data_IF_143340127062
#
_entry.id   IF_143340127062
#
_cell.length_a   1.000
_cell.length_b   1.000
_cell.length_c   1.000
_cell.angle_alpha   90.00
_cell.angle_beta   90.00
_cell.angle_gamma   90.00
#
_symmetry.space_group_name_H-M   'P 1'
#
loop_
_entity.id
_entity.type
_entity.pdbx_description
1 polymer ?
#
# COMPACT_ATOMS: atom_id res chain seq x y z
N UNK A 1 26.60 -37.41 -5.87
CA UNK A 1 24.96 -37.00 -6.57
C UNK A 1 25.18 -36.41 -7.28
N UNK A 2 24.96 -36.97 -7.91
CA UNK A 2 24.65 -36.25 -9.84
C UNK A 2 24.64 -34.79 -9.71
N UNK A 3 25.37 -34.10 -10.66
CA UNK A 3 25.32 -32.80 -10.87
C UNK A 3 24.22 -32.38 -11.58
N UNK A 4 23.22 -31.91 -10.60
CA UNK A 4 22.13 -31.23 -11.22
C UNK A 4 22.27 -29.80 -12.70
N UNK A 5 22.26 -30.86 -13.45
CA UNK A 5 21.97 -29.95 -14.84
C UNK A 5 21.52 -28.46 -14.71
N UNK A 6 22.04 -27.71 -15.01
CA UNK A 6 21.73 -26.19 -14.89
C UNK A 6 20.37 -26.17 -15.30
N UNK A 7 19.80 -27.03 -16.60
CA UNK A 7 18.66 -26.61 -17.19
C UNK A 7 17.77 -27.25 -16.39
N UNK A 8 17.90 -28.60 -15.87
CA UNK A 8 16.93 -28.74 -14.39
C UNK A 8 16.52 -28.00 -13.53
N UNK A 9 17.75 -27.35 -12.88
CA UNK A 9 17.46 -26.05 -12.23
C UNK A 9 16.95 -25.37 -12.49
N UNK A 10 17.20 -24.62 -13.55
CA UNK A 10 16.19 -23.43 -13.87
C UNK A 10 14.94 -23.89 -14.68
N UNK A 11 14.90 -25.26 -14.82
CA UNK A 11 13.16 -25.92 -15.16
C UNK A 11 12.13 -25.27 -14.01
N UNK A 12 12.85 -26.08 -12.79
CA UNK A 12 12.39 -26.39 -11.84
C UNK A 12 12.17 -24.69 -11.02
N UNK A 13 12.92 -23.88 -11.33
CA UNK A 13 12.67 -22.61 -10.75
C UNK A 13 12.21 -21.71 -11.12
N UNK A 14 11.78 -21.56 -13.14
CA UNK A 14 10.50 -21.50 -13.63
C UNK A 14 9.15 -22.08 -13.43
N UNK A 15 9.05 -23.27 -13.47
CA UNK A 15 7.86 -23.85 -13.36
C UNK A 15 7.78 -24.15 -11.41
N UNK A 16 8.47 -24.02 -10.93
CA UNK A 16 8.25 -24.18 -9.35
C UNK A 16 8.01 -22.99 -8.86
N UNK A 17 8.60 -21.49 -8.74
CA UNK A 17 8.68 -20.92 -8.66
C UNK A 17 8.29 -19.49 -9.24
N UNK A 18 8.81 -19.27 -10.82
CA UNK A 18 8.76 -18.06 -11.18
C UNK A 18 7.39 -17.70 -11.71
N UNK A 19 6.93 -18.99 -12.18
CA UNK A 19 5.65 -18.66 -12.93
C UNK A 19 4.42 -18.82 -11.39
N UNK A 20 4.11 -19.76 -10.77
CA UNK A 20 3.24 -19.21 -9.42
C UNK A 20 3.55 -17.79 -8.76
N UNK A 21 4.78 -17.11 -8.66
CA UNK A 21 5.00 -16.06 -7.84
C UNK A 21 4.40 -14.93 -9.32
N UNK A 22 4.56 -14.94 -10.54
CA UNK A 22 3.98 -13.98 -11.24
C UNK A 22 2.45 -14.20 -11.37
N UNK A 23 1.97 -15.11 -11.63
CA UNK A 23 0.24 -15.60 -11.61
C UNK A 23 -0.28 -14.93 -9.75
N UNK A 24 0.27 -15.17 -8.98
CA UNK A 24 -0.18 -15.21 -7.62
C UNK A 24 -0.06 -13.25 -7.17
N UNK A 25 1.09 -12.88 -8.09
CA UNK A 25 1.05 -11.29 -8.37
C UNK A 25 0.05 -10.78 -9.16
N UNK A 26 -0.42 -11.40 -10.15
CA UNK A 26 -1.34 -10.60 -10.78
C UNK A 26 -2.82 -11.05 -10.46
N UNK A 27 -3.06 -12.23 -9.90
CA UNK A 27 -4.54 -12.25 -9.11
C UNK A 27 -5.02 -11.48 -7.86
N UNK A 28 -3.32 -11.10 -7.17
CA UNK A 28 -3.64 -10.00 -5.95
C UNK A 28 -4.01 -8.53 -6.84
N UNK A 29 -3.05 -8.29 -7.40
CA UNK A 29 -3.60 -6.75 -8.30
C UNK A 29 -4.45 -6.53 -9.09
N UNK A 30 -4.85 -7.50 -10.04
CA UNK A 30 -5.96 -6.72 -11.16
C UNK A 30 -6.88 -6.23 -10.77
N UNK A 31 -7.74 -7.26 -10.35
CA UNK A 31 -8.46 -6.10 -8.96
C UNK A 31 -8.42 -4.63 -8.71
N UNK A 32 -7.54 -4.54 -8.11
CA UNK A 32 -7.00 -3.10 -7.18
C UNK A 32 -7.00 -2.48 -9.00
N UNK A 33 -6.35 -2.81 -9.92
CA UNK A 33 -5.91 -1.91 -10.96
C UNK A 33 -7.54 -1.81 -11.56
N UNK A 34 -8.34 -2.86 -11.92
CA UNK A 34 -9.78 -2.27 -12.45
C UNK A 34 -10.91 -1.22 -11.29
N UNK A 35 -10.37 -1.21 -10.32
CA UNK A 35 -10.79 -0.30 -9.51
C UNK A 35 -10.25 1.07 -9.88
N UNK A 36 -9.08 0.91 -9.82
CA UNK A 36 -8.31 2.54 -9.83
C UNK A 36 -8.79 2.88 -11.64
N UNK A 37 -8.97 2.03 -12.51
CA UNK A 37 -9.00 2.52 -13.57
C UNK A 37 -10.55 3.30 -13.60
N UNK A 38 -11.68 2.39 -12.88
CA UNK A 38 -13.35 3.07 -12.77
C UNK A 38 -12.93 4.13 -12.15
N UNK A 39 -12.32 4.31 -10.87
CA UNK A 39 -11.99 5.63 -9.99
C UNK A 39 -11.78 6.88 -11.49
N UNK A 40 -10.75 6.36 -11.68
CA UNK A 40 -10.42 7.26 -12.83
C UNK A 40 -11.03 8.11 -13.89
N UNK A 41 -11.71 6.96 -14.95
CA UNK A 41 -12.44 7.03 -15.49
C UNK A 41 -13.30 7.80 -15.46
N UNK A 42 -14.31 7.57 -14.00
CA UNK A 42 -15.24 8.34 -12.89
C UNK A 42 -15.21 10.13 -13.20
N UNK A 43 -13.78 10.13 -12.72
CA UNK A 43 -13.09 11.40 -12.35
C UNK A 43 -12.99 12.24 -13.69
N UNK A 44 -12.59 11.87 -14.68
CA UNK A 44 -12.40 12.16 -16.14
C UNK A 44 -14.00 12.75 -16.68
N UNK A 45 -14.72 12.59 -16.16
CA UNK A 45 -16.58 12.71 -16.13
C UNK A 45 -16.93 14.34 -15.46
N UNK A 46 -15.44 14.95 -15.05
CA UNK A 46 -15.75 16.89 -14.40
C UNK A 46 -16.92 16.45 -13.14
N UNK A 47 -17.15 15.34 -12.81
CA UNK A 47 -18.16 15.86 -11.35
C UNK A 47 -17.51 16.13 -9.88
N UNK A 48 -18.27 16.59 -9.49
CA UNK A 48 -18.14 17.58 -8.16
C UNK A 48 -17.42 16.98 -7.28
N UNK A 49 -16.26 17.66 -6.73
CA UNK A 49 -15.14 17.47 -5.99
C UNK A 49 -15.70 16.49 -4.81
N UNK A 50 -16.94 16.67 -4.05
CA UNK A 50 -17.55 15.84 -3.27
C UNK A 50 -17.42 14.07 -3.94
N UNK A 51 -18.09 14.24 -4.92
CA UNK A 51 -18.63 12.98 -5.61
C UNK A 51 -17.71 12.00 -5.90
N UNK A 52 -16.45 13.06 -6.01
CA UNK A 52 -14.60 12.39 -6.18
C UNK A 52 -14.60 12.14 -5.40
N UNK A 53 -14.38 12.93 -3.97
CA UNK A 53 -13.80 12.18 -2.35
C UNK A 53 -14.94 10.97 -2.29
N UNK A 54 -16.09 10.91 -2.67
CA UNK A 54 -16.80 9.86 -2.03
C UNK A 54 -16.68 8.78 -2.80
N UNK A 55 -16.07 8.62 -3.89
CA UNK A 55 -15.90 7.58 -4.71
C UNK A 55 -14.74 7.10 -4.47
N UNK A 56 -13.89 7.72 -3.78
CA UNK A 56 -12.74 7.42 -3.16
C UNK A 56 -12.43 6.93 -1.86
N UNK A 57 -13.60 7.28 -1.52
CA UNK A 57 -13.91 6.78 -0.03
C UNK A 57 -15.19 4.66 0.18
N UNK A 58 -15.44 5.32 -0.79
CA UNK A 58 -16.26 4.13 -1.34
C UNK A 58 -15.79 2.70 -2.00
N UNK A 59 -14.55 3.04 -2.56
CA UNK A 59 -13.68 2.69 -3.48
C UNK A 59 -12.70 1.50 -2.45
N UNK A 60 -12.33 2.95 -1.99
CA UNK A 60 -11.18 2.44 -0.59
C UNK A 60 -11.91 1.41 0.00
N UNK A 61 -12.94 1.77 1.03
CA UNK A 61 -14.06 0.53 1.59
C UNK A 61 -13.80 -0.57 0.57
N UNK A 62 -13.88 -0.39 -0.15
CA UNK A 62 -14.32 -2.01 -1.23
C UNK A 62 -12.72 -3.11 -1.56
N UNK A 63 -11.85 -2.20 -1.34
CA UNK A 63 -10.72 -2.88 -1.47
C UNK A 63 -10.00 -2.95 0.00
N UNK A 64 -10.18 -2.84 0.85
CA UNK A 64 -9.72 -3.10 2.16
C UNK A 64 -10.57 -4.33 2.50
N UNK A 65 -11.78 -3.87 2.49
CA UNK A 65 -12.58 -5.22 2.68
C UNK A 65 -12.27 -6.67 1.79
N UNK A 66 -12.32 -6.51 0.41
CA UNK A 66 -11.52 -7.63 -0.14
C UNK A 66 -10.00 -8.24 -0.01
N UNK A 67 -9.59 -7.41 0.54
CA UNK A 67 -8.21 -7.69 1.24
C UNK A 67 -7.32 -8.05 2.34
N UNK A 68 -8.73 -7.75 3.50
CA UNK A 68 -8.70 -7.76 5.03
C UNK A 68 -9.79 -8.31 5.36
N UNK A 69 -10.54 -8.42 4.97
CA UNK A 69 -12.33 -8.84 5.22
C UNK A 69 -12.94 -8.03 6.53
N UNK A 70 -12.63 -8.69 7.54
CA UNK A 70 -13.06 -8.43 9.05
C UNK A 70 -12.22 -7.28 9.49
N UNK A 71 -11.02 -7.59 9.30
CA UNK A 71 -9.73 -7.27 9.90
C UNK A 71 -9.50 -5.86 9.67
N UNK A 72 -10.06 -5.25 8.20
CA UNK A 72 -10.05 -3.89 7.60
C UNK A 72 -10.48 -2.91 9.20
N UNK A 73 -11.17 -3.35 10.21
CA UNK A 73 -11.62 -2.60 11.13
C UNK A 73 -10.71 -1.84 11.56
N UNK A 74 -9.58 -3.09 11.80
CA UNK A 74 -8.18 -2.33 12.37
C UNK A 74 -7.60 -1.05 11.97
N UNK A 75 -7.01 -0.78 10.58
CA UNK A 75 -7.15 0.11 9.69
C UNK A 75 -8.45 1.49 9.79
N UNK A 76 -9.50 1.12 9.74
CA UNK A 76 -10.47 1.92 9.92
C UNK A 76 -10.65 2.58 11.22
N UNK A 77 -9.62 1.68 12.21
CA UNK A 77 -9.75 2.27 13.66
C UNK A 77 -9.01 3.34 13.81
N UNK A 78 -7.67 2.81 13.08
CA UNK A 78 -6.32 4.09 12.94
C UNK A 78 -6.91 4.92 12.49
N UNK A 79 -7.73 5.18 11.36
CA UNK A 79 -8.04 6.72 10.56
C UNK A 79 -8.78 7.28 10.98
N UNK A 80 -9.86 6.65 11.75
CA UNK A 80 -10.90 7.75 12.58
C UNK A 80 -10.08 8.28 14.10
N UNK A 81 -8.99 7.27 14.72
CA UNK A 81 -8.02 7.95 15.48
C UNK A 81 -7.83 9.23 15.17
N UNK A 82 -6.84 9.18 14.08
CA UNK A 82 -6.23 10.09 13.22
C UNK A 82 -6.91 11.48 13.08
N UNK A 83 -8.20 11.02 12.64
CA UNK A 83 -8.99 12.36 12.19
C UNK A 83 -9.37 12.94 13.39
N UNK A 84 -10.22 12.48 14.79
CA UNK A 84 -10.35 12.88 15.92
C UNK A 84 -9.37 13.92 16.63
N UNK A 85 -7.89 13.05 16.74
CA UNK A 85 -7.04 14.35 16.91
C UNK A 85 -6.48 15.19 16.46
N UNK A 86 -6.71 14.99 14.73
CA UNK A 86 -6.06 15.99 14.11
C UNK A 86 -7.38 17.49 14.15
N UNK A 87 -9.09 16.91 14.68
CA UNK A 87 -9.72 17.89 14.95
C UNK A 87 -10.11 18.52 16.85
N UNK A 88 -9.61 17.01 16.92
CA UNK A 88 -9.49 18.34 18.47
C UNK A 88 -8.47 19.20 18.93
N UNK A 89 -7.03 18.76 18.04
CA UNK A 89 -5.61 19.68 17.97
C UNK A 89 -5.81 20.88 16.97
N UNK A 90 -7.04 20.69 16.37
CA UNK A 90 -7.06 21.82 14.94
C UNK A 90 -6.36 23.38 15.15
N UNK A 91 -6.58 23.87 16.97
CA UNK A 91 -5.79 24.81 16.68
C UNK A 91 -4.53 24.91 17.37
N UNK A 92 -4.05 23.78 18.10
CA UNK A 92 -2.61 23.63 18.10
C UNK A 92 -1.53 23.46 17.38
N UNK A 93 -0.03 23.84 17.58
CA UNK A 93 0.68 23.94 16.58
C UNK A 93 1.55 23.00 16.74
N UNK A 94 1.42 21.98 17.33
CA UNK A 94 2.07 21.09 17.39
C UNK A 94 1.28 19.22 17.26
N UNK A 95 0.71 19.77 16.34
CA UNK A 95 -0.38 18.39 16.00
C UNK A 95 0.29 17.39 15.15
N UNK A 96 1.18 17.58 14.25
CA UNK A 96 2.12 16.45 13.53
C UNK A 96 2.71 15.95 15.24
N UNK A 97 3.53 15.99 16.21
CA UNK A 97 4.12 15.85 16.70
C UNK A 97 3.06 14.65 17.71
N UNK A 98 2.18 15.33 18.24
CA UNK A 98 1.30 14.73 19.20
C UNK A 98 0.54 13.55 18.22
N UNK A 99 0.03 13.48 16.92
CA UNK A 99 -0.29 12.49 16.00
C UNK A 99 0.44 11.40 15.76
N UNK A 100 2.14 11.70 15.79
CA UNK A 100 2.93 10.79 15.54
C UNK A 100 3.12 9.60 16.82
N UNK A 101 3.02 10.29 17.77
CA UNK A 101 3.38 9.97 18.80
C UNK A 101 1.84 8.97 19.42
N UNK A 102 0.78 9.24 19.04
CA UNK A 102 -0.35 8.46 19.53
C UNK A 102 -0.26 7.16 18.47
N UNK A 103 -0.22 7.63 17.02
CA UNK A 103 -0.36 6.52 16.23
C UNK A 103 1.05 5.41 16.21
N UNK A 104 1.99 5.98 16.96
CA UNK A 104 2.83 5.20 17.19
C UNK A 104 2.64 4.10 18.11
N UNK A 105 2.32 4.78 18.84
CA UNK A 105 1.67 3.56 20.18
C UNK A 105 0.60 3.00 19.81
N UNK A 106 0.16 3.44 18.95
CA UNK A 106 -1.39 2.41 18.32
C UNK A 106 -0.70 1.05 17.37
N UNK A 107 0.30 1.32 16.64
CA UNK A 107 0.92 0.62 15.93
C UNK A 107 1.66 -1.05 16.97
N UNK A 108 2.47 0.01 18.21
CA UNK A 108 3.30 -0.76 18.94
C UNK A 108 2.47 -1.89 19.68
N UNK A 109 1.74 -0.72 19.97
CA UNK A 109 0.42 -1.85 21.07
C UNK A 109 -0.30 -3.44 19.74
N UNK A 110 -0.59 -2.92 18.89
CA UNK A 110 -0.98 -3.74 17.71
C UNK A 110 0.06 -4.94 17.71
N UNK A 111 1.31 -4.06 17.41
CA UNK A 111 2.62 -5.49 17.29
C UNK A 111 2.93 -6.64 18.53
N UNK A 112 3.07 -5.67 19.78
CA UNK A 112 3.33 -6.42 20.66
C UNK A 112 2.38 -7.06 22.04
N UNK A 113 0.97 -6.70 21.37
CA UNK A 113 -0.13 -6.91 22.20
C UNK A 113 -1.50 -7.52 21.82
N UNK A 114 -2.14 -7.20 20.92
CA UNK A 114 -3.37 -7.31 19.58
C UNK A 114 -4.10 -8.03 19.01
N UNK A 115 -2.78 -8.77 18.23
CA UNK A 115 -3.65 -9.47 17.25
C UNK A 115 -2.42 -11.08 17.13
N UNK A 116 -2.58 -12.09 16.69
CA UNK A 116 -2.07 -13.13 15.91
C UNK A 116 -1.15 -12.85 15.04
N UNK A 117 0.22 -12.89 15.07
CA UNK A 117 1.11 -12.47 14.29
C UNK A 117 0.79 -12.53 12.41
N UNK A 118 0.14 -13.90 12.39
CA UNK A 118 -0.12 -14.17 10.86
C UNK A 118 -1.14 -13.05 10.23
N UNK A 119 -2.13 -11.96 11.37
CA UNK A 119 -3.34 -11.44 10.82
C UNK A 119 -2.81 -10.47 10.89
N UNK A 120 -2.38 -9.93 12.26
CA UNK A 120 -1.20 -8.54 12.00
C UNK A 120 -0.51 -8.18 10.75
N UNK A 121 0.37 -9.13 10.44
CA UNK A 121 1.36 -9.28 9.14
C UNK A 121 0.73 -9.05 8.01
N UNK A 122 -0.56 -9.38 7.18
CA UNK A 122 -1.19 -8.76 6.61
C UNK A 122 -1.88 -7.51 6.15
N UNK A 123 -2.23 -6.84 7.20
CA UNK A 123 -2.61 -5.67 7.33
C UNK A 123 -1.41 -4.91 8.26
N UNK A 124 -0.38 -4.98 8.19
CA UNK A 124 1.16 -3.99 8.66
C UNK A 124 1.29 -2.92 7.55
N UNK A 125 0.95 -3.48 6.33
CA UNK A 125 1.43 -2.09 4.99
C UNK A 125 0.41 -1.68 5.29
N UNK A 126 -0.76 -1.63 4.71
CA UNK A 126 -1.62 -1.15 5.24
C UNK A 126 -1.98 0.17 5.71
N UNK A 127 -2.12 -0.16 7.44
CA UNK A 127 -1.95 0.58 8.70
C UNK A 127 -0.60 1.60 8.20
N UNK A 128 0.73 1.03 8.10
CA UNK A 128 1.87 1.83 7.75
C UNK A 128 1.35 2.87 6.67
N UNK A 129 1.21 2.84 5.65
CA UNK A 129 0.52 3.93 4.57
C UNK A 129 -0.22 4.78 5.28
N UNK A 130 -1.73 4.51 6.08
CA UNK A 130 -2.64 5.45 6.37
C UNK A 130 -1.82 5.91 7.30
N UNK A 131 -0.72 5.37 8.17
CA UNK A 131 -0.42 6.08 9.44
C UNK A 131 0.59 7.25 8.73
N UNK A 132 1.26 7.05 7.67
CA UNK A 132 2.26 8.40 7.09
C UNK A 132 1.41 8.91 6.57
N UNK A 133 0.16 8.70 5.75
CA UNK A 133 -0.20 9.75 5.43
C UNK A 133 -0.90 10.72 6.39
N UNK A 134 -1.58 10.05 7.30
CA UNK A 134 -1.99 11.05 8.25
C UNK A 134 -0.93 11.78 9.02
N UNK A 135 -0.11 11.27 9.44
CA UNK A 135 1.28 11.90 10.09
C UNK A 135 1.91 13.24 8.92
N UNK A 136 2.25 13.30 7.52
CA UNK A 136 2.31 13.88 7.07
C UNK A 136 1.60 14.88 6.99
N UNK A 137 0.23 14.66 7.04
CA UNK A 137 -1.30 15.86 7.08
C UNK A 137 -1.16 16.54 8.28
N UNK A 138 -0.56 15.77 8.99
CA UNK A 138 -0.44 16.95 10.38
C UNK A 138 0.64 17.59 10.44
N UNK A 139 1.60 16.89 10.13
CA UNK A 139 2.91 18.13 10.05
C UNK A 139 2.61 19.43 8.65
N UNK A 140 2.48 18.93 7.82
CA UNK A 140 1.91 19.95 6.14
C UNK A 140 1.18 21.04 6.49
N UNK A 141 0.07 20.58 7.59
CA UNK A 141 -0.79 21.60 8.59
C UNK A 141 -0.26 22.22 9.97
N UNK A 142 0.99 22.06 10.61
CA UNK A 142 1.84 22.18 10.91
C UNK A 142 2.58 23.82 10.59
N UNK A 143 3.14 23.14 9.57
CA UNK A 143 4.21 23.91 8.58
C UNK A 143 3.11 25.24 7.11
N UNK A 144 1.87 24.96 7.33
CA UNK A 144 0.77 26.01 6.93
C UNK A 144 1.08 25.53 5.57
N UNK A 145 1.29 24.29 4.74
CA UNK A 145 1.38 23.81 3.71
C UNK A 145 -0.04 23.65 3.40
N UNK A 146 -0.86 22.80 4.15
CA UNK A 146 -2.34 22.66 3.88
C UNK A 146 -3.12 23.98 5.11
N UNK A 147 -3.87 24.56 4.50
CA UNK A 147 -4.59 25.86 4.95
C UNK A 147 -5.18 25.36 6.66
N UNK A 148 -6.09 24.56 6.43
CA UNK A 148 -6.80 24.01 7.51
C UNK A 148 -7.40 22.71 7.41
N UNK A 149 -7.35 21.73 8.29
CA UNK A 149 -8.12 20.44 8.87
C UNK A 149 -8.60 20.22 7.74
N UNK A 150 -8.77 19.16 6.66
CA UNK A 150 -9.74 18.90 5.53
C UNK A 150 -11.05 18.35 5.96
N UNK A 151 -11.96 18.44 5.21
CA UNK A 151 -13.75 17.80 5.91
C UNK A 151 -13.23 16.68 5.93
N UNK A 152 -14.17 15.53 6.81
CA UNK A 152 -13.57 13.83 7.03
C UNK A 152 -14.06 13.47 5.62
N UNK A 153 -14.73 13.99 5.18
CA UNK A 153 -14.86 13.09 3.29
C UNK A 153 -13.36 13.44 2.68
N UNK A 154 -12.76 14.42 2.73
CA UNK A 154 -11.50 14.39 2.30
C UNK A 154 -10.68 13.75 2.62
N UNK A 155 -10.51 14.00 4.07
CA UNK A 155 -9.58 13.08 4.88
C UNK A 155 -9.73 11.78 4.57
N UNK A 156 -10.76 11.14 4.54
CA UNK A 156 -11.07 9.38 4.40
C UNK A 156 -10.82 9.25 3.03
N UNK A 157 -11.11 10.18 1.82
CA UNK A 157 -10.69 9.96 0.99
C UNK A 157 -9.49 10.54 0.25
N UNK A 158 -8.49 10.99 1.04
CA UNK A 158 -7.16 10.82 0.73
C UNK A 158 -6.57 9.18 1.77
N UNK A 159 -6.92 9.50 2.72
CA UNK A 159 -6.20 8.45 3.48
C UNK A 159 -6.74 6.56 2.66
N UNK A 160 -7.97 6.46 1.73
CA UNK A 160 -8.55 5.79 1.58
C UNK A 160 -8.51 5.41 0.05
N UNK A 161 -7.41 6.34 -0.24
CA UNK A 161 -7.64 6.53 -1.67
C UNK A 161 -7.09 5.16 -2.42
N UNK A 162 -7.50 4.63 -3.63
CA UNK A 162 -8.06 3.62 -3.94
C UNK A 162 -6.40 3.00 -4.42
N UNK A 163 -5.44 3.70 -4.89
CA UNK A 163 -4.27 3.46 -5.75
C UNK A 163 -3.01 3.31 -4.94
N UNK A 164 -3.86 3.39 -3.31
CA UNK A 164 -1.99 3.65 -2.26
C UNK A 164 -2.61 2.76 -1.23
N UNK A 165 -4.01 2.37 -0.82
CA UNK A 165 -4.35 2.36 0.41
C UNK A 165 -3.78 0.87 0.84
N UNK A 166 -3.82 -0.27 0.04
CA UNK A 166 -3.48 -1.36 0.05
C UNK A 166 -1.43 -1.64 -0.22
N UNK A 167 -1.07 -1.04 -1.34
CA UNK A 167 0.10 -1.81 -1.37
C UNK A 167 0.74 -0.46 -2.42
N UNK A 168 0.36 0.88 -2.57
CA UNK A 168 0.78 2.12 -2.79
C UNK A 168 1.78 2.87 -1.80
N UNK A 169 2.32 3.32 -2.58
CA UNK A 169 3.54 4.58 -1.79
C UNK A 169 2.48 5.22 -1.23
N UNK A 170 3.44 6.05 -0.21
CA UNK A 170 2.85 7.16 0.39
C UNK A 170 2.64 8.32 -0.18
N UNK A 171 1.92 9.02 -0.58
CA UNK A 171 1.73 10.79 -1.61
C UNK A 171 1.41 11.86 -0.58
N UNK A 172 1.67 12.74 -0.67
CA UNK A 172 1.26 14.06 -0.34
C UNK A 172 -0.05 14.52 -0.60
N UNK A 173 -0.92 14.75 0.52
CA UNK A 173 -2.50 15.37 0.63
C UNK A 173 -2.65 16.35 -1.19
N UNK A 174 -1.55 17.06 -1.12
CA UNK A 174 -1.97 18.04 -2.53
C UNK A 174 -2.06 16.97 -3.87
N UNK A 175 -0.71 16.12 -3.89
CA UNK A 175 -0.92 15.09 -4.87
C UNK A 175 -1.87 14.20 -5.12
N UNK A 176 -2.26 14.03 -4.14
CA UNK A 176 -3.68 13.26 -4.17
C UNK A 176 -4.81 14.12 -4.80
N UNK A 177 -4.77 15.33 -4.35
CA UNK A 177 -5.85 16.20 -4.93
C UNK A 177 -5.86 16.55 -6.65
N UNK A 178 -4.19 16.58 -6.88
CA UNK A 178 -4.39 16.48 -8.34
C UNK A 178 -4.32 15.28 -9.14
N UNK A 179 -4.32 13.46 -8.11
CA UNK A 179 -4.90 12.92 -8.79
C UNK A 179 -6.31 13.06 -9.21
N UNK A 180 -7.27 13.33 -8.06
CA UNK A 180 -8.50 13.73 -8.16
C UNK A 180 -8.74 14.72 -9.85
N UNK A 181 -8.04 15.39 -10.57
CA UNK A 181 -8.32 16.02 -11.52
C UNK A 181 -8.62 15.73 -12.50
N UNK A 182 -8.24 14.25 -12.99
CA UNK A 182 -8.32 13.11 -13.91
C UNK A 182 -8.12 13.41 -14.90
N UNK A 183 -6.90 13.18 -14.91
CA UNK A 183 -5.53 13.17 -15.96
C UNK A 183 -5.98 12.80 -17.43
N UNK A 184 -5.94 12.49 -18.55
CA UNK A 184 -6.54 12.41 -20.01
C UNK A 184 -5.87 10.97 -19.78
N UNK A 185 -6.61 9.70 -20.26
CA UNK A 185 -5.78 8.56 -20.55
C UNK A 185 -5.17 8.53 -21.76
N UNK A 186 -3.99 8.28 -21.96
CA UNK A 186 -2.78 8.26 -23.37
C UNK A 186 -2.45 7.06 -23.40
N UNK A 187 -1.94 6.63 -24.89
CA UNK A 187 -1.00 5.90 -24.68
C UNK A 187 0.24 5.75 -24.54
N UNK A 188 1.07 6.67 -24.33
CA UNK A 188 1.84 7.23 -23.39
C UNK A 188 1.66 6.70 -22.09
N UNK A 189 0.71 7.05 -21.93
CA UNK A 189 0.58 6.76 -19.98
C UNK A 189 0.08 5.28 -20.01
N UNK A 190 -0.21 4.24 -20.87
CA UNK A 190 -0.64 2.99 -21.16
C UNK A 190 0.63 1.92 -20.81
N UNK A 191 1.64 2.90 -22.00
CA UNK A 191 3.12 2.75 -22.32
C UNK A 191 3.97 2.38 -20.82
N UNK A 192 3.35 3.35 -20.16
CA UNK A 192 4.41 3.54 -18.95
C UNK A 192 3.87 2.68 -17.91
N UNK A 193 2.54 2.26 -17.71
CA UNK A 193 1.79 1.83 -16.89
C UNK A 193 2.29 -0.19 -17.25
N UNK A 194 2.33 -0.38 -18.08
CA UNK A 194 2.69 -1.65 -19.02
C UNK A 194 4.39 -1.88 -18.57
N UNK A 195 4.82 -0.89 -18.45
CA UNK A 195 6.44 -1.10 -18.56
C UNK A 195 6.95 -0.82 -16.84
N UNK A 196 5.95 -0.15 -15.91
CA UNK A 196 6.46 -0.07 -14.37
C UNK A 196 5.78 -1.54 -14.22
N UNK A 197 4.76 -2.23 -14.59
CA UNK A 197 4.30 -3.95 -14.21
C UNK A 197 5.05 -4.78 -14.31
N UNK A 198 5.70 -4.48 -15.35
CA UNK A 198 6.89 -5.73 -15.83
C UNK A 198 8.08 -5.99 -15.19
N UNK A 199 8.33 -3.92 -14.42
CA UNK A 199 9.57 -4.17 -13.99
C UNK A 199 8.99 -4.44 -12.22
N UNK A 200 7.84 -4.16 -12.21
CA UNK A 200 7.62 -4.85 -10.31
C UNK A 200 7.69 -6.22 -10.69
N UNK A 201 7.02 -6.73 -11.87
CA UNK A 201 6.95 -8.38 -11.42
C UNK A 201 8.29 -8.86 -11.48
N UNK A 202 9.35 -8.58 -12.20
CA UNK A 202 10.56 -8.92 -12.74
C UNK A 202 11.16 -8.81 -11.03
N UNK A 203 10.91 -7.24 -10.19
CA UNK A 203 11.49 -7.13 -9.04
C UNK A 203 11.01 -8.70 -8.10
N UNK A 204 9.68 -8.67 -8.21
CA UNK A 204 8.55 -10.01 -7.48
C UNK A 204 9.48 -10.84 -7.42
N UNK A 205 10.01 -11.47 -8.43
CA UNK A 205 10.46 -12.40 -8.88
C UNK A 205 11.76 -12.53 -8.02
N UNK A 206 12.49 -11.67 -8.67
CA UNK A 206 13.43 -12.05 -7.98
C UNK A 206 13.64 -11.74 -6.61
N UNK A 207 12.89 -11.05 -5.56
CA UNK A 207 13.02 -11.34 -4.29
C UNK A 207 11.92 -12.50 -3.74
N UNK A 208 11.39 -12.87 -4.61
CA UNK A 208 10.74 -14.41 -4.05
C UNK A 208 11.77 -15.45 -4.60
N UNK A 209 11.77 -15.63 -5.31
CA UNK A 209 12.91 -17.16 -6.48
C UNK A 209 14.14 -16.84 -6.22
N UNK A 210 14.35 -15.50 -6.49
CA UNK A 210 15.81 -15.57 -7.09
C UNK A 210 16.88 -15.64 -5.64
N UNK A 211 16.78 -14.50 -4.81
CA UNK A 211 17.19 -14.09 -3.07
C UNK A 211 17.17 -15.13 -2.47
N UNK A 212 16.05 -16.32 -1.86
CA UNK A 212 16.64 -17.11 -1.40
C UNK A 212 17.44 -18.34 -1.87
N UNK A 213 18.00 -18.24 -3.08
CA UNK A 213 18.01 -19.21 -3.67
C UNK A 213 20.24 -18.37 -3.32
N UNK A 214 20.39 -17.23 -3.73
CA UNK A 214 21.37 -16.62 -3.81
C UNK A 214 22.25 -16.36 -1.68
N UNK A 215 21.34 -16.16 -1.19
CA UNK A 215 21.27 -16.17 0.11
C UNK A 215 22.19 -17.16 0.82
N UNK A 216 21.61 -18.68 1.00
CA UNK A 216 22.44 -19.37 1.32
C UNK A 216 23.51 -19.81 0.36
N UNK A 217 24.17 -19.56 -0.85
CA UNK A 217 25.16 -19.90 -1.60
C UNK A 217 26.26 -18.08 -0.74
N UNK A 218 26.02 -17.01 -0.65
CA UNK A 218 26.76 -16.16 0.07
C UNK A 218 26.99 -16.62 1.99
N UNK A 219 25.75 -17.11 2.46
CA UNK A 219 26.17 -17.06 3.58
C UNK A 219 25.40 -18.79 4.04
N UNK A 220 26.53 -19.36 4.34
CA UNK A 220 26.14 -20.81 4.19
C UNK A 220 25.14 -21.08 6.09
N UNK A 221 24.20 -20.73 5.98
CA UNK A 221 23.82 -20.93 7.52
C UNK A 221 23.46 -22.27 8.26
N UNK A 222 23.80 -23.23 6.83
CA UNK A 222 23.63 -24.76 6.87
C UNK A 222 24.57 -25.11 6.99
N UNK A 223 25.78 -25.29 7.77
CA UNK A 223 27.28 -25.11 7.84
C UNK A 223 27.68 -26.72 6.87
N UNK A 224 28.61 -26.72 5.91
CA UNK A 224 29.28 -27.35 5.45
C UNK A 224 28.65 -29.36 5.10
N UNK A 225 27.59 -29.42 5.53
CA UNK A 225 27.18 -31.12 6.07
C UNK A 225 25.85 -31.52 4.54
N UNK A 226 25.40 -30.53 4.12
CA UNK A 226 24.56 -31.21 2.74
C UNK A 226 25.08 -31.20 1.64
N UNK A 227 26.64 -30.72 1.69
CA UNK A 227 27.43 -31.15 0.34
C UNK A 227 28.25 -32.51 0.84
N UNK A 228 27.85 -33.23 1.28
CA UNK A 228 28.54 -34.74 0.61
C UNK A 228 27.70 -35.68 0.03
#
# INVERSE_FOLDING_TARGET
MGAFSRQRFFQELAHGCLLPTAQQGLEQVWQLLVICLLCRLLWMLGLPSFVKHLSTVAGGFYTLYLFFELHMIWVVLLSLLCYLFLFLCRHSTIRGTFLSITVLIYLLLGELHMMDTTNWHKMRGSQMVVAMKAISLAFDLDRGVVASVPSPIEFMGYIYFVGTVIFGPWISFNSYKEALEGRKLSLAWLWKVSVSWVKSQVCLVISNCVAPYLFPYFIPVYGDKLLR
#
